data_IF_740808456583
#
_entry.id   IF_740808456583
#
_cell.length_a   1.000
_cell.length_b   1.000
_cell.length_c   1.000
_cell.angle_alpha   90.00
_cell.angle_beta   90.00
_cell.angle_gamma   90.00
#
_symmetry.space_group_name_H-M   'P 1'
#
loop_
_entity.id
_entity.type
_entity.pdbx_description
1 polymer ?
#
# COMPACT_ATOMS: atom_id res chain seq x y z
N UNK A 1 -10.37 -9.11 7.94
CA UNK A 1 -10.35 -7.93 6.90
C UNK A 1 -10.87 -8.15 5.86
N UNK A 2 -11.52 -7.54 4.81
CA UNK A 2 -11.94 -7.74 3.33
C UNK A 2 -11.17 -8.61 2.38
N UNK A 3 -10.94 -10.15 2.24
CA UNK A 3 -10.20 -10.81 1.43
C UNK A 3 -10.05 -10.01 -0.07
N UNK A 4 -9.14 -10.80 -1.27
CA UNK A 4 -8.71 -10.58 -2.15
C UNK A 4 -10.83 -9.87 -3.05
N UNK A 5 -10.81 -8.96 -3.38
CA UNK A 5 -11.93 -8.66 -3.58
C UNK A 5 -11.93 -8.75 -5.24
N UNK A 6 -10.79 -7.94 -5.97
CA UNK A 6 -10.55 -7.87 -7.47
C UNK A 6 -10.00 -8.80 -8.09
N UNK A 7 -8.72 -9.09 -7.21
CA UNK A 7 -7.59 -9.99 -7.77
C UNK A 7 -6.66 -9.09 -8.92
N UNK A 8 -5.24 -9.52 -9.15
CA UNK A 8 -4.07 -8.91 -9.86
C UNK A 8 -4.64 -8.56 -10.98
N UNK A 9 -5.31 -8.96 -12.21
CA UNK A 9 -5.91 -8.20 -12.96
C UNK A 9 -6.66 -7.31 -12.99
N UNK A 10 -7.09 -6.87 -12.13
CA UNK A 10 -8.12 -5.47 -11.90
C UNK A 10 -7.22 -4.97 -11.15
N UNK A 11 -6.75 -5.22 -10.23
CA UNK A 11 -5.41 -4.53 -8.98
C UNK A 11 -4.49 -3.96 -10.12
N UNK A 12 -4.05 -4.42 -11.15
CA UNK A 12 -3.49 -3.54 -11.94
C UNK A 12 -3.52 -2.84 -13.29
N UNK A 13 -4.73 -2.80 -13.43
CA UNK A 13 -5.86 -2.12 -14.25
C UNK A 13 -5.88 -0.47 -13.86
N UNK A 14 -6.65 -0.74 -12.53
CA UNK A 14 -6.95 0.42 -11.07
C UNK A 14 -5.74 0.60 -10.61
N UNK A 15 -4.49 0.09 -10.89
CA UNK A 15 -3.46 0.84 -9.69
C UNK A 15 -3.78 0.90 -8.15
N UNK A 16 -4.54 0.08 -7.85
CA UNK A 16 -5.13 0.44 -6.83
C UNK A 16 -5.76 -0.95 -6.06
N UNK A 17 -5.94 -1.03 -4.54
CA UNK A 17 -6.32 -2.54 -4.14
C UNK A 17 -5.82 -2.85 -2.51
N UNK A 18 -6.70 -3.71 -2.39
CA UNK A 18 -6.22 -4.00 -0.70
C UNK A 18 -4.71 -4.85 -0.78
N UNK A 19 -4.72 -4.92 0.29
CA UNK A 19 -3.16 -6.01 0.71
C UNK A 19 -3.03 -7.52 0.27
N UNK A 20 -4.18 -8.15 -0.02
CA UNK A 20 -4.51 -9.02 -0.91
C UNK A 20 -4.36 -8.89 -2.11
N UNK A 21 -5.06 -8.14 -2.64
CA UNK A 21 -5.47 -7.64 -4.07
C UNK A 21 -3.51 -7.11 -4.97
N UNK A 22 -2.86 -6.39 -4.12
CA UNK A 22 -1.89 -6.08 -3.99
C UNK A 22 -0.75 -7.06 -3.86
N UNK A 23 -0.56 -7.82 -3.00
CA UNK A 23 -0.08 -9.33 -2.50
C UNK A 23 0.01 -10.36 -4.32
N UNK A 24 -1.28 -10.26 -4.42
CA UNK A 24 -1.49 -11.15 -5.48
C UNK A 24 -1.12 -10.98 -7.06
N UNK A 25 -1.52 -9.81 -7.31
CA UNK A 25 -1.12 -8.32 -7.78
C UNK A 25 0.92 -8.78 -8.15
N UNK A 26 1.58 -8.55 -7.26
CA UNK A 26 2.96 -8.74 -7.17
C UNK A 26 3.40 -10.62 -7.01
N UNK A 27 2.81 -11.16 -6.38
CA UNK A 27 2.85 -12.60 -6.64
C UNK A 27 2.81 -13.48 -8.26
N UNK A 28 1.78 -12.44 -9.15
CA UNK A 28 1.69 -12.69 -10.18
C UNK A 28 2.88 -12.15 -10.77
N UNK A 29 3.24 -11.34 -10.84
CA UNK A 29 4.34 -10.26 -11.96
C UNK A 29 6.10 -11.13 -11.35
N UNK A 30 6.21 -11.50 -10.10
CA UNK A 30 7.26 -12.28 -9.52
C UNK A 30 7.51 -13.59 -10.57
N UNK A 31 6.26 -14.65 -10.37
CA UNK A 31 5.82 -15.81 -11.13
C UNK A 31 6.00 -15.75 -12.49
N UNK A 32 5.56 -14.67 -13.30
CA UNK A 32 5.98 -14.09 -14.68
C UNK A 32 7.21 -13.94 -14.90
N UNK A 33 7.96 -13.57 -13.86
CA UNK A 33 9.53 -13.37 -13.77
C UNK A 33 10.04 -14.53 -13.38
N UNK A 34 9.48 -15.87 -13.33
CA UNK A 34 10.43 -16.94 -13.18
C UNK A 34 10.50 -17.03 -11.62
N UNK A 35 10.01 -16.08 -10.34
CA UNK A 35 10.53 -15.95 -8.83
C UNK A 35 9.17 -16.91 -8.25
N UNK A 36 10.00 -17.89 -7.41
CA UNK A 36 8.87 -18.63 -6.26
C UNK A 36 8.42 -17.26 -5.45
N UNK A 37 7.22 -17.59 -5.68
CA UNK A 37 6.79 -16.24 -4.38
C UNK A 37 5.51 -17.35 -4.15
N UNK A 38 5.30 -16.43 -2.52
CA UNK A 38 3.92 -17.29 -1.37
C UNK A 38 3.47 -15.97 -1.29
N UNK A 39 2.05 -16.43 -0.64
CA UNK A 39 1.44 -15.21 0.35
C UNK A 39 1.99 -15.52 1.65
N UNK A 40 1.38 -14.93 2.67
CA UNK A 40 1.97 -14.74 3.61
C UNK A 40 0.77 -13.67 4.73
N UNK A 41 -0.07 -14.53 5.74
CA UNK A 41 -0.84 -13.63 6.25
C UNK A 41 -0.78 -13.94 7.84
N UNK A 42 -0.97 -12.83 8.56
CA UNK A 42 -0.82 -12.88 9.94
C UNK A 42 -1.29 -11.59 10.36
N UNK A 43 -0.68 -11.38 12.02
CA UNK A 43 -1.61 -9.75 12.60
C UNK A 43 0.14 -9.27 12.32
N UNK A 44 -0.09 -7.96 12.49
CA UNK A 44 0.92 -6.62 12.38
C UNK A 44 0.58 -6.17 13.42
N UNK A 45 1.71 -5.17 13.73
CA UNK A 45 1.48 -3.97 14.84
C UNK A 45 2.07 -2.54 13.68
N UNK A 46 1.27 -2.17 13.53
CA UNK A 46 1.65 -0.56 12.57
C UNK A 46 2.02 0.71 13.85
N UNK A 47 2.95 1.28 13.99
CA UNK A 47 3.39 2.41 14.65
C UNK A 47 1.87 3.36 14.41
N UNK A 48 1.27 3.81 15.44
CA UNK A 48 0.28 5.04 15.43
C UNK A 48 0.50 5.77 14.11
N UNK A 49 1.83 6.74 14.44
CA UNK A 49 1.92 7.52 13.38
C UNK A 49 2.29 7.20 11.91
N UNK A 50 2.67 6.12 11.46
CA UNK A 50 2.17 5.58 10.20
C UNK A 50 0.62 5.53 10.17
N UNK A 51 -0.12 4.78 10.74
CA UNK A 51 -1.34 4.93 10.82
C UNK A 51 -1.84 6.45 10.56
N UNK A 52 -1.71 7.04 10.97
CA UNK A 52 -2.11 8.58 11.22
C UNK A 52 -1.67 9.00 9.95
N UNK A 53 -0.28 8.33 9.38
CA UNK A 53 -0.02 9.20 7.36
C UNK A 53 -1.04 8.07 6.93
N UNK A 54 -1.48 7.03 7.04
CA UNK A 54 -1.97 6.39 5.67
C UNK A 54 -3.72 6.88 5.79
N UNK A 55 -4.11 7.57 6.82
CA UNK A 55 -5.42 8.27 6.60
C UNK A 55 -4.99 9.87 6.49
N UNK A 56 -4.38 10.39 6.33
CA UNK A 56 -3.83 11.70 6.05
C UNK A 56 -4.67 12.87 7.50
N UNK A 57 -4.24 11.83 9.11
CA UNK A 57 -4.92 12.67 9.87
C UNK A 57 -3.54 12.65 10.88
N UNK A 58 -4.41 13.89 11.45
CA UNK A 58 -3.27 14.54 13.28
C UNK A 58 -3.52 13.71 14.54
N UNK A 59 -5.30 13.11 14.62
CA UNK A 59 -5.42 12.45 15.91
C UNK A 59 -5.34 11.15 15.87
N UNK A 60 -4.63 10.25 16.37
CA UNK A 60 -4.62 8.79 16.59
C UNK A 60 -5.42 8.06 16.82
N UNK A 61 -6.97 8.50 17.38
CA UNK A 61 -8.22 8.23 17.71
C UNK A 61 -8.93 8.40 16.79
N UNK A 62 -8.71 9.30 15.96
CA UNK A 62 -9.51 9.37 14.32
C UNK A 62 -9.22 8.08 13.80
N UNK A 63 -7.77 8.35 13.73
CA UNK A 63 -6.80 7.16 13.01
C UNK A 63 -7.82 6.12 12.86
N UNK A 64 -7.53 5.23 14.32
CA UNK A 64 -8.12 4.11 14.92
C UNK A 64 -9.81 4.00 14.49
N UNK A 65 -10.27 5.00 15.09
CA UNK A 65 -12.26 5.14 14.54
C UNK A 65 -12.34 4.93 13.03
N UNK A 66 -11.16 5.53 11.90
CA UNK A 66 -11.46 5.34 10.42
C UNK A 66 -11.18 3.50 10.52
N UNK A 67 -10.12 2.72 10.98
CA UNK A 67 -9.85 1.37 10.97
C UNK A 67 -11.06 0.92 11.47
N UNK A 68 -11.34 1.06 12.80
CA UNK A 68 -12.74 0.43 13.14
C UNK A 68 -14.19 0.47 12.25
N UNK A 69 -14.34 1.47 11.26
CA UNK A 69 -15.94 1.57 10.66
C UNK A 69 -15.56 0.99 8.98
N UNK A 70 -13.77 0.87 8.88
CA UNK A 70 -13.57 0.72 7.46
C UNK A 70 -14.16 -1.46 7.71
N UNK A 71 -14.19 -1.92 8.78
CA UNK A 71 -14.31 -3.02 8.82
C UNK A 71 -13.35 -4.09 8.87
N UNK A 72 -12.21 -3.16 9.23
CA UNK A 72 -10.96 -3.96 9.00
C UNK A 72 -10.87 -4.10 10.87
N UNK A 73 -10.87 -5.58 11.37
CA UNK A 73 -10.49 -5.93 12.30
C UNK A 73 -9.15 -5.59 12.89
N UNK A 74 -9.29 -4.50 13.83
CA UNK A 74 -7.80 -3.61 14.09
C UNK A 74 -8.19 -3.47 15.50
N UNK A 75 -7.15 -3.74 16.45
CA UNK A 75 -7.11 -3.21 17.76
C UNK A 75 -6.20 -2.53 18.30
N UNK A 76 -6.80 -1.07 18.77
CA UNK A 76 -5.63 0.02 19.47
C UNK A 76 -4.58 -0.34 20.69
N UNK A 77 -3.57 -0.52 20.63
CA UNK A 77 -2.79 -0.95 21.54
C UNK A 77 -2.12 0.56 22.17
N UNK A 78 -2.65 0.38 24.08
CA UNK A 78 -2.03 1.61 24.64
C UNK A 78 -0.62 1.35 25.54
N UNK A 79 0.00 2.28 25.71
CA UNK A 79 1.10 2.33 26.54
C UNK A 79 1.00 3.44 27.80
N UNK A 80 0.89 3.23 28.86
CA UNK A 80 0.69 4.46 29.22
C UNK A 80 -0.71 5.08 29.35
N UNK A 81 -1.79 4.60 29.12
CA UNK A 81 -3.09 5.16 28.25
C UNK A 81 -2.84 5.94 27.32
N UNK A 82 -1.94 5.82 26.27
CA UNK A 82 -1.44 6.34 25.15
C UNK A 82 -1.94 5.74 23.71
N UNK A 83 -2.30 5.80 22.69
CA UNK A 83 -1.87 5.28 21.37
C UNK A 83 -0.74 5.37 20.77
N UNK A 84 -0.30 3.76 21.11
CA UNK A 84 1.42 3.34 20.60
C UNK A 84 1.30 2.79 19.45
N UNK A 85 0.27 1.58 19.15
CA UNK A 85 0.52 1.35 17.79
C UNK A 85 -1.38 0.52 17.30
N UNK A 86 -1.29 0.30 16.41
CA UNK A 86 -3.22 -0.88 15.94
C UNK A 86 -2.07 -2.27 15.63
N UNK A 87 -3.25 -3.32 16.45
CA UNK A 87 -2.83 -4.54 15.92
C UNK A 87 -3.70 -4.74 14.64
N UNK A 88 -3.48 -5.37 13.36
CA UNK A 88 -4.29 -5.59 12.45
C UNK A 88 -4.26 -6.86 11.92
N UNK A 89 -4.91 -7.43 11.40
CA UNK A 89 -4.72 -8.91 10.18
C UNK A 89 -3.89 -8.05 9.19
N UNK A 90 -3.16 -8.70 8.24
CA UNK A 90 -2.77 -8.32 7.36
C UNK A 90 -1.38 -9.45 5.99
N UNK A 91 -1.98 -8.76 5.08
CA UNK A 91 -1.37 -9.79 3.86
C UNK A 91 -0.25 -9.51 3.21
N UNK A 92 0.91 -10.25 3.07
CA UNK A 92 1.71 -9.72 2.31
C UNK A 92 2.56 -10.89 1.43
N UNK A 93 3.86 -10.80 0.81
CA UNK A 93 4.31 -11.49 -0.04
C UNK A 93 5.86 -11.98 0.94
N UNK A 94 6.31 -13.33 0.14
CA UNK A 94 7.68 -14.11 0.45
C UNK A 94 8.17 -14.40 -0.92
N UNK A 95 9.26 -13.81 -1.37
CA UNK A 95 9.47 -14.31 -2.68
C UNK A 95 11.40 -15.16 -2.20
N UNK A 96 11.10 -15.81 -2.81
CA UNK A 96 12.39 -17.12 -2.91
C UNK A 96 13.46 -16.37 -3.93
N UNK A 97 14.49 -15.79 -3.44
CA UNK A 97 15.49 -15.25 -4.28
C UNK A 97 17.17 -15.35 -3.78
N UNK A 98 18.13 -15.32 -4.76
CA UNK A 98 19.12 -15.11 -4.39
C UNK A 98 19.58 -13.95 -3.45
N UNK A 99 19.90 -14.21 -2.46
CA UNK A 99 19.71 -13.10 -1.28
C UNK A 99 21.37 -12.73 -0.33
N UNK A 100 21.55 -13.86 -0.08
CA UNK A 100 23.34 -13.53 0.73
C UNK A 100 24.37 -14.22 0.02
N UNK A 101 25.56 -14.51 -0.15
CA UNK A 101 26.60 -15.36 -0.65
C UNK A 101 28.10 -14.71 -0.59
N UNK A 102 29.11 -15.30 -0.63
CA UNK A 102 30.48 -14.54 -0.81
C UNK A 102 30.37 -13.58 -1.70
N UNK A 103 29.59 -13.51 -2.85
CA UNK A 103 29.88 -12.49 -3.82
C UNK A 103 28.64 -12.32 -4.10
N UNK A 104 27.30 -12.38 -3.01
CA UNK A 104 25.78 -11.71 -3.37
C UNK A 104 25.10 -11.16 -1.78
N UNK A 105 24.82 -10.07 -2.12
CA UNK A 105 24.81 -9.20 -1.13
C UNK A 105 23.25 -8.50 -1.24
N UNK A 106 22.47 -8.97 -0.38
CA UNK A 106 20.98 -8.50 -0.24
C UNK A 106 20.48 -8.03 -1.45
N UNK A 107 20.70 -9.44 -2.61
CA UNK A 107 19.92 -9.52 -3.80
C UNK A 107 20.79 -9.04 -5.35
N UNK A 108 21.70 -8.14 -4.44
CA UNK A 108 22.58 -7.79 -5.54
C UNK A 108 23.75 -8.74 -5.92
N UNK A 109 24.13 -8.49 -7.06
CA UNK A 109 24.84 -10.28 -7.51
C UNK A 109 24.98 -9.64 -9.19
N UNK A 110 26.22 -9.89 -9.74
CA UNK A 110 26.54 -10.09 -11.10
C UNK A 110 25.92 -12.07 -11.49
N UNK A 111 25.23 -11.69 -12.46
CA UNK A 111 24.26 -12.80 -13.08
C UNK A 111 25.40 -14.19 -12.93
N UNK A 112 27.19 -13.58 -13.16
CA UNK A 112 27.71 -14.93 -13.15
C UNK A 112 28.20 -15.65 -12.06
N UNK A 113 27.66 -14.81 -10.72
CA UNK A 113 27.71 -15.15 -9.31
C UNK A 113 26.87 -16.36 -8.88
N UNK A 114 25.41 -15.79 -9.14
CA UNK A 114 24.25 -16.44 -8.62
C UNK A 114 24.13 -17.81 -8.35
N UNK A 115 24.88 -19.03 -9.01
CA UNK A 115 25.22 -20.02 -7.85
C UNK A 115 26.46 -19.99 -6.74
N UNK A 116 26.49 -18.87 -6.39
CA UNK A 116 27.03 -19.00 -5.26
C UNK A 116 26.11 -18.02 -3.85
N UNK A 117 24.93 -17.99 -4.47
CA UNK A 117 23.82 -17.40 -3.34
C UNK A 117 23.32 -18.13 -2.51
N UNK A 118 23.54 -17.85 -1.71
CA UNK A 118 22.28 -18.49 -0.61
C UNK A 118 20.47 -18.06 -0.86
N UNK A 119 19.80 -19.10 -1.44
CA UNK A 119 18.68 -18.67 -1.86
C UNK A 119 17.28 -18.57 -0.54
N UNK A 120 16.69 -17.76 -0.60
CA UNK A 120 16.20 -17.45 1.17
C UNK A 120 14.63 -16.69 0.49
N UNK A 121 13.44 -17.09 1.47
CA UNK A 121 12.14 -16.41 1.50
C UNK A 121 12.58 -14.83 2.00
N UNK A 122 12.29 -14.20 1.25
CA UNK A 122 12.41 -13.05 1.53
C UNK A 122 11.37 -11.64 1.80
N UNK A 123 11.12 -11.40 2.78
CA UNK A 123 9.39 -10.63 2.81
C UNK A 123 9.37 -9.26 1.94
N UNK A 124 8.55 -9.11 1.01
CA UNK A 124 8.19 -8.38 0.38
C UNK A 124 6.62 -7.87 0.97
N UNK A 125 6.50 -5.95 0.74
CA UNK A 125 5.10 -5.79 1.08
C UNK A 125 5.03 -4.22 0.59
N UNK A 126 4.36 -4.42 -0.56
CA UNK A 126 3.54 -3.27 -1.62
C UNK A 126 2.45 -2.31 -0.89
N UNK A 127 1.86 -2.73 -0.07
CA UNK A 127 0.57 -2.16 0.52
C UNK A 127 1.53 -1.29 1.73
N UNK A 128 2.58 -1.64 2.66
CA UNK A 128 3.05 -1.07 3.70
C UNK A 128 3.97 0.33 3.20
N UNK A 129 3.31 1.06 2.70
CA UNK A 129 3.74 2.67 2.49
C UNK A 129 4.01 3.02 3.86
N UNK A 130 5.08 4.76 3.67
CA UNK A 130 5.11 5.70 4.75
C UNK A 130 4.72 6.78 3.62
N UNK A 131 3.91 7.62 4.91
CA UNK A 131 2.83 8.54 4.20
C UNK A 131 3.65 9.80 5.40
N UNK A 132 3.86 11.14 4.29
CA UNK A 132 3.50 12.56 5.58
C UNK A 132 2.32 13.06 5.29
N UNK A 133 1.77 13.41 6.34
CA UNK A 133 1.02 13.89 6.62
C UNK A 133 1.00 15.68 5.69
N UNK A 134 0.33 16.03 4.77
CA UNK A 134 0.35 17.73 4.50
C UNK A 134 -0.90 17.94 4.89
N UNK A 135 -0.73 19.49 5.08
CA UNK A 135 -2.39 20.10 5.18
C UNK A 135 -3.24 20.29 3.92
N UNK A 136 -4.03 19.79 4.16
CA UNK A 136 -5.11 20.20 2.82
C UNK A 136 -5.16 21.43 2.24
N UNK A 137 -5.30 21.45 1.03
CA UNK A 137 -5.94 22.73 0.22
C UNK A 137 -7.35 22.08 -0.02
N UNK A 138 -7.56 23.52 0.57
CA UNK A 138 -9.29 23.78 0.23
C UNK A 138 -9.49 24.44 -1.63
N UNK A 139 -9.87 23.26 -1.81
CA UNK A 139 -10.84 23.35 -3.29
C UNK A 139 -12.19 23.32 -3.27
N UNK A 140 -12.60 23.49 -2.52
CA UNK A 140 -14.00 23.74 -2.49
C UNK A 140 -14.94 24.84 -2.96
N UNK A 141 -13.73 25.86 -3.85
CA UNK A 141 -13.89 26.77 -3.98
C UNK A 141 -14.00 26.38 -6.09
N UNK A 142 -13.50 24.95 -6.16
CA UNK A 142 -13.39 25.05 -7.64
C UNK A 142 -15.14 23.97 -7.68
N UNK A 143 -15.80 24.66 -8.17
CA UNK A 143 -17.17 23.54 -8.71
C UNK A 143 -17.11 23.24 -9.48
N UNK A 144 -17.37 21.70 -9.68
CA UNK A 144 -17.94 21.38 -11.51
C UNK A 144 -18.53 22.00 -12.46
N UNK A 145 -17.96 22.08 -13.11
CA UNK A 145 -19.04 22.92 -14.40
C UNK A 145 -19.70 22.27 -15.29
N UNK A 146 -21.31 21.34 -15.05
CA UNK A 146 -21.80 20.54 -15.89
C UNK A 146 -22.10 20.54 -17.39
N UNK A 147 -22.03 22.22 -17.02
CA UNK A 147 -22.58 23.09 -18.40
C UNK A 147 -21.13 22.80 -19.67
N UNK A 148 -20.63 23.00 -19.12
CA UNK A 148 -19.27 23.09 -19.44
C UNK A 148 -18.84 21.85 -20.53
N UNK A 149 -19.17 20.71 -19.15
CA UNK A 149 -18.67 19.53 -19.74
C UNK A 149 -19.45 18.26 -20.08
N UNK A 150 -20.69 19.02 -20.85
CA UNK A 150 -21.94 18.36 -21.53
C UNK A 150 -21.90 19.05 -22.96
N UNK A 151 -21.61 20.29 -22.64
CA UNK A 151 -21.62 21.12 -24.55
C UNK A 151 -20.63 20.81 -25.26
N UNK A 152 -19.48 19.82 -24.97
CA UNK A 152 -18.45 19.15 -25.69
C UNK A 152 -18.66 17.54 -25.72
N UNK A 153 -18.37 16.70 -27.02
CA UNK A 153 -18.61 15.25 -26.62
C UNK A 153 -17.10 14.87 -26.35
N UNK A 154 -16.97 13.85 -25.05
CA UNK A 154 -15.88 14.26 -24.20
C UNK A 154 -15.92 12.46 -24.20
N UNK A 155 -14.56 11.77 -24.29
CA UNK A 155 -14.29 10.68 -24.28
C UNK A 155 -13.90 10.16 -22.66
N UNK A 156 -13.39 11.50 -21.98
CA UNK A 156 -13.33 11.31 -20.32
C UNK A 156 -14.14 11.23 -19.76
N UNK A 157 -14.51 10.78 -18.53
CA UNK A 157 -15.93 10.99 -17.29
C UNK A 157 -15.53 12.27 -16.96
N UNK A 158 -16.71 12.20 -16.57
CA UNK A 158 -16.84 13.17 -15.46
C UNK A 158 -16.05 13.63 -14.31
N UNK A 159 -15.66 12.52 -13.70
CA UNK A 159 -14.97 12.45 -12.44
C UNK A 159 -13.30 12.92 -13.15
N UNK A 160 -12.92 12.55 -14.31
CA UNK A 160 -11.63 12.64 -14.79
C UNK A 160 -11.39 14.38 -15.33
N UNK A 161 -12.38 14.61 -16.11
CA UNK A 161 -13.10 16.42 -16.34
C UNK A 161 -12.89 16.76 -14.83
N UNK A 162 -13.33 17.02 -14.06
CA UNK A 162 -13.60 17.51 -12.78
C UNK A 162 -11.89 17.41 -11.57
N UNK A 163 -11.75 16.27 -11.88
CA UNK A 163 -10.37 15.74 -11.50
C UNK A 163 -9.16 16.62 -11.77
N UNK A 164 -9.29 17.25 -13.31
CA UNK A 164 -8.39 18.03 -14.17
C UNK A 164 -8.65 19.40 -13.92
N UNK A 165 -9.87 19.69 -13.21
CA UNK A 165 -9.97 21.30 -12.90
C UNK A 165 -9.25 21.53 -11.82
N UNK A 166 -9.60 20.92 -10.52
CA UNK A 166 -8.81 20.90 -9.21
C UNK A 166 -7.38 20.79 -9.68
N UNK A 167 -6.96 19.81 -10.82
CA UNK A 167 -5.72 19.76 -10.98
C UNK A 167 -5.35 21.40 -11.34
N UNK A 168 -5.46 22.03 -12.59
CA UNK A 168 -5.26 23.21 -12.79
C UNK A 168 -5.27 24.61 -12.09
N UNK A 169 -6.20 24.27 -11.06
CA UNK A 169 -6.42 25.15 -9.60
C UNK A 169 -4.96 25.25 -8.96
N UNK A 170 -4.68 23.60 -8.71
CA UNK A 170 -3.89 23.60 -7.49
C UNK A 170 -2.14 23.91 -8.26
N UNK A 171 -2.43 23.72 -9.45
CA UNK A 171 -0.66 24.05 -10.28
C UNK A 171 -1.10 25.25 -10.51
N UNK A 172 -1.94 26.26 -10.25
CA UNK A 172 -1.87 27.56 -10.68
C UNK A 172 -1.46 28.48 -9.53
N UNK A 173 -2.24 28.15 -8.45
CA UNK A 173 -2.41 28.88 -6.59
C UNK A 173 -1.41 28.32 -6.10
N UNK A 174 -1.10 26.78 -6.05
CA UNK A 174 0.09 26.34 -5.13
C UNK A 174 1.02 25.21 -6.17
N UNK A 175 1.96 26.07 -7.00
CA UNK A 175 3.29 25.35 -7.73
C UNK A 175 4.03 24.29 -7.04
N UNK A 176 4.26 24.53 -5.80
CA UNK A 176 5.05 23.33 -5.35
C UNK A 176 4.40 22.36 -4.70
N UNK A 177 3.25 22.63 -4.67
CA UNK A 177 2.13 21.05 -4.55
C UNK A 177 1.35 20.52 -5.52
N UNK A 178 1.28 19.07 -5.48
CA UNK A 178 0.51 18.37 -6.44
C UNK A 178 -1.28 18.26 -5.79
N UNK A 179 -1.56 17.70 -6.44
CA UNK A 179 -3.44 17.35 -6.47
C UNK A 179 -3.43 16.11 -5.52
N UNK A 180 -2.47 15.42 -5.59
CA UNK A 180 -2.46 14.49 -4.52
C UNK A 180 -1.83 15.10 -3.22
N UNK A 181 -0.92 16.25 -3.17
CA UNK A 181 -0.64 16.95 -1.75
C UNK A 181 -1.77 17.65 -1.29
N UNK A 182 -2.92 18.31 -2.34
CA UNK A 182 -3.56 19.20 -2.24
C UNK A 182 -5.23 18.32 -1.49
N UNK A 183 -5.49 17.69 -2.11
CA UNK A 183 -6.54 17.09 -1.91
C UNK A 183 -6.29 15.96 -0.71
N UNK A 184 -5.82 15.01 -0.75
CA UNK A 184 -5.92 13.85 -0.03
C UNK A 184 -5.11 13.94 1.18
N UNK A 185 -4.83 15.14 1.55
CA UNK A 185 -4.14 15.51 2.67
C UNK A 185 -2.68 14.50 3.52
N UNK A 186 -2.07 13.88 2.65
CA UNK A 186 -1.35 13.08 2.55
C UNK A 186 0.11 12.76 1.40
N UNK A 187 0.95 12.32 1.49
CA UNK A 187 2.29 11.90 0.39
C UNK A 187 3.23 10.68 1.11
N UNK A 188 2.89 9.86 -0.05
CA UNK A 188 4.30 8.67 0.00
C UNK A 188 5.32 9.43 0.14
N UNK A 189 6.15 8.82 0.87
CA UNK A 189 7.09 9.32 1.52
C UNK A 189 8.33 8.58 0.67
N UNK A 190 8.45 8.62 -0.35
CA UNK A 190 9.72 7.82 -1.30
C UNK A 190 10.98 7.41 -0.49
N UNK A 191 10.84 5.89 -0.09
CA UNK A 191 12.07 5.46 0.27
C UNK A 191 13.09 5.20 -0.61
N UNK A 192 13.87 5.17 -0.67
CA UNK A 192 15.06 4.56 -1.08
C UNK A 192 16.24 3.55 -0.32
N UNK A 193 16.04 2.31 -0.52
CA UNK A 193 16.17 1.22 0.43
C UNK A 193 17.96 1.22 -0.11
N UNK A 194 18.51 1.50 -1.85
CA UNK A 194 19.51 0.50 -2.13
C UNK A 194 20.09 -0.83 -2.38
N UNK A 195 19.30 -1.50 -1.48
CA UNK A 195 19.41 -3.13 -1.28
C UNK A 195 18.11 -3.22 -0.97
N UNK A 196 17.45 -4.92 -0.82
CA UNK A 196 16.89 -5.02 -0.18
C UNK A 196 16.83 -5.37 1.21
N UNK A 197 15.88 -5.21 2.22
CA UNK A 197 16.20 -5.71 3.30
C UNK A 197 15.96 -6.64 3.99
N UNK A 198 16.71 -6.67 5.07
CA UNK A 198 16.76 -7.72 6.04
C UNK A 198 15.94 -8.49 6.50
N UNK A 199 14.66 -7.79 6.67
CA UNK A 199 13.56 -7.83 7.80
C UNK A 199 12.00 -6.78 7.52
N UNK A 200 11.37 -7.21 8.05
CA UNK A 200 9.89 -6.71 8.30
C UNK A 200 10.15 -5.41 8.47
N UNK A 201 9.25 -4.15 7.61
CA UNK A 201 8.98 -3.18 7.70
C UNK A 201 8.17 -2.42 9.25
N UNK A 202 7.78 -3.76 9.88
CA UNK A 202 6.92 -3.79 10.66
C UNK A 202 6.98 -5.17 11.77
N UNK A 203 6.51 -4.69 13.16
CA UNK A 203 6.57 -6.25 14.01
C UNK A 203 5.15 -7.21 13.32
N UNK A 204 5.68 -7.86 13.45
CA UNK A 204 4.57 -9.30 12.99
C UNK A 204 4.73 -10.35 14.38
N UNK A 205 3.45 -10.56 14.48
CA UNK A 205 2.79 -11.76 15.58
C UNK A 205 3.32 -13.37 14.83
N UNK A 206 4.15 -13.43 15.36
CA UNK A 206 4.95 -14.68 14.66
C UNK A 206 3.55 -16.38 14.87
N UNK A 207 3.37 -16.08 15.64
CA UNK A 207 2.46 -17.79 15.87
C UNK A 207 0.78 -17.32 15.48
N UNK A 208 0.77 -16.04 14.69
CA UNK A 208 -0.46 -15.61 13.74
C UNK A 208 -0.12 -15.57 12.33
N UNK A 209 1.23 -16.15 12.33
CA UNK A 209 1.37 -16.98 10.19
C UNK A 209 1.17 -17.55 9.93
N UNK A 210 0.53 -17.90 8.62
CA UNK A 210 0.17 -18.30 7.71
C UNK A 210 0.66 -18.30 6.57
N UNK A 211 1.30 -19.40 5.51
CA UNK A 211 1.55 -19.70 4.15
C UNK A 211 0.91 -20.27 3.67
N UNK A 212 0.61 -19.38 2.12
CA UNK A 212 -0.42 -19.94 1.15
C UNK A 212 0.56 -19.54 -0.21
N UNK A 213 -0.25 -20.94 -0.92
CA UNK A 213 0.34 -20.67 -2.89
C UNK A 213 -0.57 -19.94 -3.49
N UNK A 214 -1.92 -20.03 -2.92
CA UNK A 214 -2.96 -19.02 -3.23
C UNK A 214 -4.17 -18.88 -2.27
N UNK A 215 -4.33 -18.12 -2.63
CA UNK A 215 -5.56 -17.14 -0.94
C UNK A 215 -6.32 -18.05 -1.20
N UNK A 216 -6.89 -19.06 0.63
CA UNK A 216 -7.71 -19.82 0.57
C UNK A 216 -9.51 -18.86 0.29
N UNK A 217 -10.33 -20.45 0.50
CA UNK A 217 -11.75 -19.19 -0.22
C UNK A 217 -12.50 -18.50 1.08
N UNK A 218 -11.97 -19.01 2.14
CA UNK A 218 -11.88 -17.92 3.58
C UNK A 218 -11.62 -16.70 3.40
N UNK A 219 -10.53 -16.44 2.74
CA UNK A 219 -10.16 -15.17 2.35
C UNK A 219 -10.30 -13.95 0.76
N UNK A 220 -11.35 -15.06 0.15
CA UNK A 220 -12.32 -14.46 -1.10
C UNK A 220 -13.09 -13.57 -0.81
N UNK A 221 -13.34 -12.63 -1.57
CA UNK A 221 -14.53 -12.10 -1.46
C UNK A 221 -15.62 -12.90 -2.23
N UNK A 222 -16.83 -13.54 -1.73
CA UNK A 222 -18.14 -14.05 -2.47
C UNK A 222 -19.15 -13.32 -3.23
N UNK A 223 -19.53 -13.49 -3.92
CA UNK A 223 -20.36 -12.41 -4.82
C UNK A 223 -21.69 -13.44 -4.66
#
# INVERSE_FOLDING_TARGET
MIGSLKGSQQTLYEKAGNDFDLASLLIALLRVSGIKARYVYGEIIVPIDRVKGWFGVNDPWVAGNILATSGIPARMLLVDGRPWGIRLEHCWVEAYIPYEGSKVYRGAYDPKDIGRARWMWVPMDVSYKEYRYVEKIDVSGVSFNEDEYLDTLRDESPFDYYFKEIEGFIKDNYPDSSVFHGVSGRVIKRVYLGYIPWGYPYKRLKDTVRRFAEIPDSYRHKV
#
